data_IF_600518005184
#
_entry.id   IF_600518005184
#
_cell.length_a   1.000
_cell.length_b   1.000
_cell.length_c   1.000
_cell.angle_alpha   90.00
_cell.angle_beta   90.00
_cell.angle_gamma   90.00
#
_symmetry.space_group_name_H-M   'P 1'
#
loop_
_entity.id
_entity.type
_entity.pdbx_description
1 polymer ?
#
# COMPACT_ATOMS: atom_id res chain seq x y z
N UNK A 1 7.22 -40.89 -9.27
CA UNK A 1 6.43 -40.30 -10.08
C UNK A 1 5.74 -39.35 -9.27
N UNK A 2 6.15 -37.43 -8.73
CA UNK A 2 4.57 -37.04 -8.47
C UNK A 2 4.37 -36.54 -9.73
N UNK A 3 2.51 -36.50 -9.83
CA UNK A 3 1.93 -35.85 -10.83
C UNK A 3 2.09 -34.16 -10.66
N UNK A 4 2.84 -33.37 -11.49
CA UNK A 4 2.41 -31.89 -11.63
C UNK A 4 0.77 -31.59 -11.32
N UNK A 5 0.01 -31.18 -10.40
CA UNK A 5 -0.89 -31.12 -10.44
C UNK A 5 -1.43 -29.97 -11.22
N UNK A 6 -2.26 -30.18 -11.83
CA UNK A 6 -3.32 -29.12 -12.80
C UNK A 6 -3.63 -27.55 -11.70
N UNK A 7 -2.75 -26.60 -12.65
CA UNK A 7 -3.80 -25.62 -12.01
C UNK A 7 -4.67 -25.50 -11.09
N UNK A 8 -4.74 -25.11 -9.80
CA UNK A 8 -5.84 -24.79 -9.38
C UNK A 8 -6.68 -24.36 -9.86
N UNK A 9 -8.32 -24.29 -10.29
CA UNK A 9 -9.14 -23.20 -10.68
C UNK A 9 -9.09 -22.03 -10.01
N UNK A 10 -8.69 -22.02 -8.69
CA UNK A 10 -8.70 -20.73 -7.96
C UNK A 10 -7.56 -19.89 -8.28
N UNK A 11 -5.99 -20.51 -8.73
CA UNK A 11 -5.13 -19.31 -9.05
C UNK A 11 -5.65 -18.50 -10.03
N UNK A 12 -6.12 -17.47 -9.42
CA UNK A 12 -6.16 -16.26 -10.02
C UNK A 12 -4.95 -15.77 -10.03
N UNK A 13 -4.47 -15.27 -11.48
CA UNK A 13 -3.45 -14.08 -11.93
C UNK A 13 -3.62 -12.78 -11.49
N UNK A 14 -2.61 -12.09 -11.24
CA UNK A 14 -3.05 -10.47 -11.22
C UNK A 14 -2.43 -9.70 -12.38
N UNK A 15 -3.08 -8.59 -12.46
CA UNK A 15 -2.13 -7.51 -13.36
C UNK A 15 -2.41 -6.41 -12.62
N UNK A 16 -1.15 -5.16 -13.37
CA UNK A 16 -1.08 -3.95 -12.73
C UNK A 16 -1.15 -3.13 -13.86
N UNK A 17 -2.43 -1.92 -14.16
CA UNK A 17 -2.18 -1.59 -15.32
C UNK A 17 -2.57 -0.10 -14.99
N UNK A 18 -1.50 1.03 -15.54
CA UNK A 18 -1.49 2.60 -15.05
C UNK A 18 -2.38 3.31 -15.94
N UNK A 19 -2.75 2.66 -16.90
CA UNK A 19 -3.44 3.96 -17.83
C UNK A 19 -4.88 2.92 -18.46
N UNK A 20 -6.08 3.52 -18.27
CA UNK A 20 -7.31 2.94 -19.41
C UNK A 20 -7.13 2.45 -20.51
N UNK A 21 -5.94 3.31 -21.80
CA UNK A 21 -6.43 2.81 -22.91
C UNK A 21 -5.81 1.40 -23.07
N UNK A 22 -4.95 0.48 -22.73
CA UNK A 22 -4.85 -1.10 -23.19
C UNK A 22 -5.83 -1.73 -22.54
N UNK A 23 -6.92 -1.37 -21.94
CA UNK A 23 -7.99 -2.48 -21.36
C UNK A 23 -8.59 -2.90 -22.64
N UNK A 24 -9.13 -2.44 -23.52
CA UNK A 24 -9.71 -3.03 -24.99
C UNK A 24 -9.53 -4.24 -24.96
N UNK A 25 -7.61 -4.27 -24.76
CA UNK A 25 -7.12 -5.47 -25.31
C UNK A 25 -6.99 -6.86 -24.26
N UNK A 26 -7.33 -6.51 -23.06
CA UNK A 26 -7.31 -7.15 -21.69
C UNK A 26 -8.95 -7.80 -21.77
N UNK A 27 -10.30 -6.72 -22.01
CA UNK A 27 -11.45 -7.43 -22.54
C UNK A 27 -11.30 -8.79 -23.27
N UNK A 28 -10.48 -7.85 -24.68
CA UNK A 28 -10.74 -9.21 -25.66
C UNK A 28 -9.55 -10.26 -25.62
N UNK A 29 -8.80 -10.61 -24.59
CA UNK A 29 -8.72 -11.42 -24.43
C UNK A 29 -10.11 -12.59 -23.34
N UNK A 30 -10.65 -12.12 -22.83
CA UNK A 30 -11.34 -12.76 -22.15
C UNK A 30 -11.23 -13.82 -20.99
N UNK A 31 -10.27 -13.44 -20.44
CA UNK A 31 -9.76 -14.24 -18.96
C UNK A 31 -10.57 -13.78 -18.07
N UNK A 32 -11.55 -14.46 -17.82
CA UNK A 32 -12.64 -14.46 -16.29
C UNK A 32 -11.79 -14.88 -15.16
N UNK A 33 -10.38 -15.47 -15.69
CA UNK A 33 -9.66 -15.65 -14.06
C UNK A 33 -8.89 -14.72 -13.65
N UNK A 34 -8.63 -13.72 -14.50
CA UNK A 34 -7.57 -12.85 -14.25
C UNK A 34 -8.18 -11.60 -13.19
N UNK A 35 -7.75 -11.21 -12.46
CA UNK A 35 -7.75 -9.64 -11.99
C UNK A 35 -7.11 -8.91 -12.24
N UNK A 36 -7.79 -7.80 -12.56
CA UNK A 36 -6.72 -6.72 -13.41
C UNK A 36 -7.11 -5.19 -12.19
N UNK A 37 -5.84 -4.82 -11.80
CA UNK A 37 -5.58 -4.01 -11.03
C UNK A 37 -5.36 -2.83 -11.21
N UNK A 38 -6.48 -1.50 -11.93
CA UNK A 38 -5.96 -0.36 -12.07
C UNK A 38 -4.92 0.32 -11.43
N UNK A 39 -3.57 0.53 -11.76
CA UNK A 39 -2.79 1.60 -11.05
C UNK A 39 -3.50 3.20 -10.41
N UNK A 40 -3.11 3.75 -9.32
CA UNK A 40 -3.33 5.35 -9.26
C UNK A 40 -4.81 5.80 -10.20
N UNK A 41 -5.79 4.95 -9.90
CA UNK A 41 -6.79 5.37 -10.62
C UNK A 41 -6.83 5.45 -12.30
N UNK A 42 -5.82 5.17 -12.83
CA UNK A 42 -5.41 5.28 -14.00
C UNK A 42 -5.36 6.47 -14.64
N UNK A 43 -4.62 7.30 -13.50
CA UNK A 43 -4.03 8.70 -13.69
C UNK A 43 -4.80 9.55 -13.93
N UNK A 44 -5.74 9.93 -13.21
CA UNK A 44 -6.87 11.07 -13.87
C UNK A 44 -6.40 12.10 -14.08
N UNK A 45 -6.61 13.03 -15.14
CA UNK A 45 -5.37 13.98 -16.45
C UNK A 45 -6.38 15.00 -15.09
N UNK A 46 -6.07 15.68 -13.90
CA UNK A 46 -6.11 16.48 -13.11
C UNK A 46 -5.74 18.56 -13.46
N UNK A 47 -5.19 18.02 -14.19
CA UNK A 47 -4.81 19.70 -15.16
C UNK A 47 -5.29 19.70 -16.17
N UNK A 48 -6.45 18.78 -16.81
CA UNK A 48 -7.12 18.63 -18.09
C UNK A 48 -8.34 18.66 -17.98
N UNK A 49 -9.62 19.34 -17.83
CA UNK A 49 -10.54 19.61 -17.33
C UNK A 49 -11.16 18.82 -18.82
N UNK A 50 -10.57 19.08 -20.17
CA UNK A 50 -11.16 18.52 -21.15
C UNK A 50 -11.27 17.05 -21.09
N UNK A 51 -9.82 16.75 -21.05
CA UNK A 51 -9.55 15.19 -20.64
C UNK A 51 -10.40 14.18 -19.61
N UNK A 52 -10.85 15.24 -18.68
CA UNK A 52 -11.67 14.39 -17.79
C UNK A 52 -13.01 13.51 -18.05
N UNK A 53 -13.98 14.26 -18.36
CA UNK A 53 -15.27 13.42 -19.18
C UNK A 53 -14.58 12.11 -19.60
N UNK A 54 -13.54 11.90 -20.62
CA UNK A 54 -13.31 10.24 -20.92
C UNK A 54 -12.49 9.62 -19.98
N UNK A 55 -11.65 9.82 -19.22
CA UNK A 55 -10.76 9.18 -18.52
C UNK A 55 -12.23 8.93 -17.27
N UNK A 56 -13.14 9.04 -17.12
CA UNK A 56 -14.41 9.39 -16.35
C UNK A 56 -15.34 8.00 -16.91
N UNK A 57 -15.48 8.36 -17.95
CA UNK A 57 -15.84 7.05 -19.02
C UNK A 57 -15.41 5.98 -19.06
N UNK A 58 -14.13 5.91 -19.33
CA UNK A 58 -13.22 5.03 -19.30
C UNK A 58 -12.74 4.17 -18.13
N UNK A 59 -12.94 4.55 -16.36
CA UNK A 59 -12.97 4.29 -15.68
C UNK A 59 -14.19 3.73 -15.18
N UNK A 60 -15.33 4.11 -15.09
CA UNK A 60 -16.27 3.47 -15.21
C UNK A 60 -16.88 2.56 -15.94
N UNK A 61 -16.65 2.55 -17.60
CA UNK A 61 -16.61 1.46 -17.83
C UNK A 61 -15.72 -0.17 -17.48
N UNK A 62 -14.48 0.11 -16.82
CA UNK A 62 -13.53 -0.72 -15.94
C UNK A 62 -14.43 -0.97 -14.94
N UNK A 63 -14.92 -0.20 -14.41
CA UNK A 63 -15.50 -0.57 -12.98
C UNK A 63 -16.62 -1.35 -12.76
N UNK A 64 -17.39 -1.55 -14.55
CA UNK A 64 -18.60 -2.26 -14.93
C UNK A 64 -18.04 -3.93 -14.65
N UNK A 65 -16.76 -3.88 -14.65
CA UNK A 65 -16.11 -5.42 -14.73
C UNK A 65 -16.24 -5.84 -13.31
N UNK A 66 -16.36 -7.17 -13.15
CA UNK A 66 -16.50 -7.44 -11.26
C UNK A 66 -15.08 -8.27 -11.34
N UNK A 67 -14.11 -8.46 -11.86
CA UNK A 67 -12.73 -8.76 -11.80
C UNK A 67 -11.85 -7.59 -11.73
N UNK A 68 -12.08 -6.24 -11.49
CA UNK A 68 -11.38 -4.84 -11.84
C UNK A 68 -11.58 -4.57 -10.65
N UNK A 69 -10.15 -3.90 -9.94
CA UNK A 69 -10.33 -3.54 -8.85
C UNK A 69 -9.00 -1.86 -9.19
N UNK A 70 -9.53 -1.13 -8.13
CA UNK A 70 -8.33 -0.08 -8.57
C UNK A 70 -6.98 0.42 -7.43
N UNK A 71 -6.27 1.16 -7.11
CA UNK A 71 -4.98 1.67 -6.48
C UNK A 71 -5.64 2.94 -6.25
N UNK A 72 -6.07 3.42 -4.36
CA UNK A 72 -5.62 4.89 -4.57
C UNK A 72 -4.15 5.23 -4.31
N UNK A 73 -3.72 5.19 -5.15
CA UNK A 73 -1.82 5.96 -4.94
C UNK A 73 -1.84 7.02 -6.35
N UNK A 74 -0.51 7.61 -6.27
CA UNK A 74 0.11 8.57 -6.81
C UNK A 74 -0.81 9.26 -7.42
N UNK A 75 -1.43 10.44 -7.10
CA UNK A 75 -2.56 10.99 -7.68
C UNK A 75 -2.07 12.48 -7.85
N UNK A 76 -0.87 12.55 -7.50
CA UNK A 76 0.18 13.87 -7.23
C UNK A 76 0.66 14.22 -8.57
N UNK A 77 0.32 15.95 -9.30
CA UNK A 77 0.48 16.52 -10.15
C UNK A 77 1.17 18.20 -10.03
N UNK A 78 2.61 18.10 -10.56
CA UNK A 78 2.89 19.24 -10.39
C UNK A 78 2.20 20.57 -10.27
N UNK A 79 2.51 21.79 -9.31
CA UNK A 79 1.23 22.74 -9.79
C UNK A 79 -0.46 22.42 -9.31
N UNK A 80 -0.91 21.62 -8.76
CA UNK A 80 -2.18 21.63 -8.53
C UNK A 80 -2.35 21.27 -6.82
N UNK A 81 -2.84 21.92 -6.11
CA UNK A 81 -3.62 21.42 -4.83
C UNK A 81 -3.95 19.70 -4.74
N UNK A 82 -3.35 19.14 -3.55
CA UNK A 82 -3.35 17.93 -3.62
C UNK A 82 -3.45 18.05 -2.07
N UNK A 83 -5.07 17.75 -1.95
CA UNK A 83 -5.91 18.02 -0.55
C UNK A 83 -7.65 17.06 -0.83
N UNK A 84 -8.02 16.42 0.30
CA UNK A 84 -8.64 15.49 -0.14
C UNK A 84 -10.22 16.45 -0.76
N UNK A 85 -10.52 17.26 -0.87
CA UNK A 85 -11.77 17.79 -1.75
C UNK A 85 -10.71 17.71 -3.26
N UNK A 86 -9.44 18.00 -3.27
CA UNK A 86 -9.17 17.72 -4.52
C UNK A 86 -8.91 16.90 -5.48
N UNK A 87 -9.26 15.87 -4.67
CA UNK A 87 -8.82 14.63 -4.70
C UNK A 87 -10.34 13.30 -4.94
N UNK A 88 -11.09 14.07 -4.57
CA UNK A 88 -12.54 13.79 -4.49
C UNK A 88 -13.10 13.21 -5.96
N UNK A 89 -13.23 14.10 -6.71
CA UNK A 89 -13.50 13.68 -8.21
C UNK A 89 -13.22 12.61 -8.88
N UNK A 90 -11.90 12.56 -8.51
CA UNK A 90 -11.12 11.18 -9.06
C UNK A 90 -11.63 9.81 -7.58
N UNK A 91 -11.94 10.26 -6.12
CA UNK A 91 -12.45 9.37 -5.48
C UNK A 91 -13.77 8.65 -5.29
N UNK A 92 -14.47 9.57 -5.85
CA UNK A 92 -16.02 9.72 -6.14
C UNK A 92 -16.23 8.31 -7.44
N UNK A 93 -15.28 7.74 -7.86
CA UNK A 93 -15.51 7.44 -9.03
C UNK A 93 -15.87 5.95 -9.16
N UNK A 94 -16.74 4.95 -9.17
CA UNK A 94 -17.13 4.08 -10.12
C UNK A 94 -16.30 2.56 -9.20
N UNK A 95 -15.64 2.64 -8.27
CA UNK A 95 -15.39 1.44 -7.48
C UNK A 95 -15.43 1.53 -6.32
N UNK A 96 -16.77 0.82 -5.54
CA UNK A 96 -16.55 0.92 -4.03
C UNK A 96 -15.87 0.36 -3.60
N UNK A 97 -15.83 0.34 -2.08
CA UNK A 97 -14.84 0.11 -1.31
C UNK A 97 -14.21 -0.97 -1.34
N UNK A 98 -14.86 -1.92 -1.47
CA UNK A 98 -14.38 -3.30 -1.46
C UNK A 98 -13.23 -3.95 -2.43
N UNK A 99 -13.39 -2.54 -3.62
CA UNK A 99 -12.44 -2.95 -4.90
C UNK A 99 -11.60 -1.62 -4.53
N UNK A 100 -11.59 -0.60 -4.23
CA UNK A 100 -10.25 0.35 -3.54
C UNK A 100 -9.51 -0.38 -2.99
N UNK A 101 -7.77 -0.16 -3.28
CA UNK A 101 -7.06 -0.52 -2.15
C UNK A 101 -5.70 1.04 -2.09
N UNK A 102 -5.57 1.21 -0.46
CA UNK A 102 -4.00 2.11 -0.72
C UNK A 102 -3.43 2.16 -1.32
N UNK A 103 -2.49 2.70 -1.87
CA UNK A 103 -0.98 2.70 -2.22
C UNK A 103 -0.31 4.02 -1.65
N UNK A 104 0.90 3.74 -1.40
CA UNK A 104 1.87 5.31 -0.70
C UNK A 104 2.43 5.39 -2.19
N UNK A 105 2.54 4.74 -3.12
CA UNK A 105 2.99 4.92 -4.36
C UNK A 105 4.93 5.84 -3.85
N UNK A 106 5.47 5.15 -2.87
CA UNK A 106 7.01 5.21 -2.86
C UNK A 106 7.97 4.43 -3.33
N UNK A 107 8.83 5.04 -3.67
CA UNK A 107 9.64 7.06 -3.35
C UNK A 107 8.62 7.97 -4.45
N UNK A 108 7.90 7.08 -5.63
CA UNK A 108 7.80 8.49 -6.59
C UNK A 108 7.02 9.66 -5.88
N UNK A 109 5.66 8.96 -5.23
CA UNK A 109 4.99 9.90 -3.96
C UNK A 109 6.27 10.91 -3.26
N UNK A 110 7.43 11.08 -3.06
CA UNK A 110 8.37 12.52 -2.98
C UNK A 110 8.27 13.36 -3.81
N UNK A 111 7.72 13.24 -5.18
CA UNK A 111 7.34 14.51 -6.10
C UNK A 111 6.96 15.83 -5.90
N UNK A 112 5.81 14.99 -4.52
CA UNK A 112 4.62 15.81 -4.18
C UNK A 112 4.62 15.63 -2.51
N UNK A 113 5.77 15.23 -2.11
CA UNK A 113 6.17 16.00 -0.45
C UNK A 113 6.28 14.90 0.26
N UNK A 114 6.48 15.39 1.62
CA UNK A 114 6.59 13.60 2.33
C UNK A 114 5.76 13.23 2.28
N UNK A 115 6.25 11.85 3.03
CA UNK A 115 5.02 10.61 3.19
C UNK A 115 3.65 11.22 3.83
N UNK A 116 3.77 11.91 4.77
CA UNK A 116 2.32 12.95 5.72
C UNK A 116 1.40 13.56 4.51
N UNK A 117 2.43 14.53 3.95
CA UNK A 117 1.31 14.85 2.75
C UNK A 117 0.54 14.37 1.42
N UNK A 118 1.63 13.41 0.97
CA UNK A 118 0.89 12.54 0.06
C UNK A 118 0.09 11.40 0.83
N UNK A 119 -0.09 11.09 1.86
CA UNK A 119 -0.95 9.58 2.37
C UNK A 119 -2.25 10.94 3.19
N UNK A 120 -1.58 11.20 3.75
CA UNK A 120 -2.39 12.49 4.34
C UNK A 120 -4.42 12.50 3.70
N UNK A 121 -4.58 13.28 2.68
CA UNK A 121 -5.28 13.67 2.19
C UNK A 121 -6.82 12.14 1.97
N UNK A 122 -5.60 11.37 1.54
CA UNK A 122 -6.26 9.84 0.87
C UNK A 122 -6.89 9.13 2.34
N UNK A 123 -6.02 9.54 3.38
CA UNK A 123 -6.31 9.25 4.61
C UNK A 123 -8.36 9.88 4.93
N UNK A 124 -7.77 11.19 4.86
CA UNK A 124 -8.91 11.68 5.16
C UNK A 124 -10.11 11.43 4.23
N UNK A 125 -10.13 10.97 3.05
CA UNK A 125 -11.23 10.59 1.86
C UNK A 125 -11.57 9.42 2.69
N UNK A 126 -10.74 8.32 2.89
CA UNK A 126 -10.78 7.15 3.21
C UNK A 126 -11.96 7.33 5.16
N UNK A 127 -11.23 8.33 5.77
CA UNK A 127 -12.25 8.02 6.90
C UNK A 127 -13.45 8.81 6.63
N UNK A 128 -13.85 8.95 5.39
CA UNK A 128 -15.49 9.36 5.44
C UNK A 128 -16.28 8.53 5.20
N UNK A 129 -15.30 7.01 5.26
CA UNK A 129 -16.40 5.41 4.71
C UNK A 129 -16.81 4.87 6.14
N UNK A 130 -17.49 4.22 6.21
CA UNK A 130 -17.80 3.20 7.42
C UNK A 130 -16.55 2.52 7.35
N UNK A 131 -16.52 2.15 9.28
CA UNK A 131 -15.28 1.43 9.54
C UNK A 131 -14.86 -0.15 8.65
N UNK A 132 -16.17 -0.94 8.69
CA UNK A 132 -15.48 -1.86 7.70
C UNK A 132 -15.32 -1.84 6.12
N UNK A 133 -15.68 -0.58 5.33
CA UNK A 133 -15.01 -0.17 4.37
C UNK A 133 -13.68 0.47 4.19
N UNK A 134 -13.32 1.15 5.51
CA UNK A 134 -11.70 1.38 5.82
C UNK A 134 -10.93 0.33 5.75
N UNK A 135 -11.50 -0.57 6.51
CA UNK A 135 -10.54 -1.97 6.45
C UNK A 135 -10.43 -2.60 5.10
N UNK A 136 -11.23 -2.80 4.16
CA UNK A 136 -11.51 -3.32 3.19
C UNK A 136 -10.52 -1.62 2.43
N UNK A 137 -10.21 -0.64 2.24
CA UNK A 137 -9.46 -0.42 1.42
C UNK A 137 -8.03 0.12 2.13
N UNK A 138 -8.11 0.05 3.66
CA UNK A 138 -6.67 0.16 3.67
C UNK A 138 -5.98 -1.73 4.05
N UNK A 139 -6.83 -2.91 3.76
CA UNK A 139 -6.03 -3.52 3.96
C UNK A 139 -6.86 -5.02 3.34
N UNK A 140 -8.35 -5.19 3.16
CA UNK A 140 -8.96 -6.34 3.19
C UNK A 140 -8.71 -6.86 1.19
N UNK A 141 -9.10 -5.24 0.58
CA UNK A 141 -8.91 -5.83 -0.96
C UNK A 141 -7.31 -5.88 -1.43
N UNK A 142 -6.58 -5.60 -0.57
CA UNK A 142 -5.16 -6.09 -1.02
C UNK A 142 -4.44 -7.35 -0.42
N UNK A 143 -5.14 -7.90 0.68
CA UNK A 143 -5.02 -9.02 1.16
C UNK A 143 -5.64 -10.17 0.18
N UNK A 144 -6.69 -9.77 -0.38
CA UNK A 144 -7.90 -10.96 -0.93
C UNK A 144 -6.74 -10.68 -2.26
N UNK A 145 -6.66 -9.74 -3.33
CA UNK A 145 -6.27 -9.61 -4.30
C UNK A 145 -4.62 -10.16 -4.28
N UNK A 146 -3.98 -10.27 -3.63
CA UNK A 146 -2.49 -10.69 -2.83
C UNK A 146 -2.34 -11.49 -2.35
N UNK A 147 -3.76 -12.17 -2.08
CA UNK A 147 -3.41 -13.52 -1.13
C UNK A 147 -2.54 -13.15 -0.29
N UNK A 148 -2.39 -12.20 0.84
CA UNK A 148 -1.68 -11.84 1.87
C UNK A 148 -1.62 -12.35 3.35
N UNK A 149 -3.29 -12.81 3.19
CA UNK A 149 -3.96 -13.77 4.18
C UNK A 149 -3.60 -15.20 4.78
N UNK A 150 -2.69 -15.20 3.53
CA UNK A 150 -1.78 -16.95 3.60
C UNK A 150 -1.51 -17.20 4.32
N UNK A 151 -1.91 -18.54 5.29
CA UNK A 151 -1.34 -18.77 6.18
C UNK A 151 0.36 -19.24 5.87
N UNK A 152 1.34 -18.29 7.07
CA UNK A 152 2.92 -18.17 6.54
C UNK A 152 3.00 -19.86 6.29
N UNK A 153 3.48 -20.40 5.11
CA UNK A 153 3.80 -21.54 4.46
C UNK A 153 5.10 -21.63 5.25
N UNK A 154 5.07 -22.36 6.20
CA UNK A 154 6.33 -22.45 7.07
C UNK A 154 7.42 -22.71 6.03
N UNK A 155 8.39 -21.58 5.87
CA UNK A 155 9.68 -21.52 4.73
C UNK A 155 10.32 -22.76 6.39
N UNK A 156 10.17 -23.44 5.73
CA UNK A 156 11.15 -25.07 6.69
C UNK A 156 12.55 -24.90 5.60
N UNK A 157 13.28 -24.20 6.41
CA UNK A 157 14.71 -24.07 6.06
C UNK A 157 15.41 -25.43 5.73
N UNK A 158 15.73 -25.98 4.35
CA UNK A 158 16.45 -27.30 4.14
C UNK A 158 17.65 -27.37 5.22
N UNK A 159 17.29 -28.17 5.85
CA UNK A 159 18.59 -28.91 6.61
C UNK A 159 19.63 -27.46 7.65
N UNK A 160 18.80 -27.92 8.74
CA UNK A 160 19.65 -27.79 10.10
C UNK A 160 19.62 -29.06 11.29
N UNK A 161 20.38 -29.59 10.31
CA UNK A 161 20.30 -30.70 11.86
C UNK A 161 21.62 -30.31 12.58
N UNK A 162 21.45 -30.47 13.76
CA UNK A 162 22.20 -29.77 14.61
C UNK A 162 21.54 -30.65 16.01
N UNK A 163 22.15 -31.93 16.17
CA UNK A 163 21.71 -32.10 17.52
C UNK A 163 21.83 -31.57 18.36
N UNK A 164 21.07 -31.11 19.51
CA UNK A 164 21.94 -30.43 20.43
C UNK A 164 21.69 -31.82 21.47
N UNK A 165 23.40 -32.08 21.87
CA UNK A 165 23.69 -32.65 22.54
C UNK A 165 24.24 -31.85 24.08
N UNK A 166 23.14 -32.25 25.02
CA UNK A 166 23.63 -31.83 26.81
C UNK A 166 24.73 -32.28 27.00
N UNK A 167 25.64 -30.78 27.35
CA UNK A 167 26.22 -31.32 28.61
C UNK A 167 26.01 -30.21 29.65
N UNK A 168 25.61 -30.59 30.92
CA UNK A 168 26.02 -29.68 31.95
C UNK A 168 27.37 -30.08 32.57
N UNK A 169 27.76 -28.65 33.10
CA UNK A 169 28.71 -28.47 34.49
C UNK A 169 29.04 -27.51 34.36
N UNK A 170 28.69 -27.10 36.38
CA UNK A 170 29.07 -26.52 36.79
C UNK A 170 30.55 -24.95 36.70
N UNK A 171 31.31 -23.88 37.10
CA UNK A 171 31.06 -23.28 38.41
C UNK A 171 31.39 -21.65 38.05
N UNK A 172 31.46 -21.05 39.37
CA UNK A 172 31.05 -19.58 39.33
C UNK A 172 32.30 -18.65 39.81
N UNK A 173 32.24 -17.33 39.10
CA UNK A 173 33.33 -16.38 39.97
C UNK A 173 33.15 -15.02 39.79
N UNK A 174 32.25 -14.20 41.04
CA UNK A 174 32.03 -13.16 41.06
C UNK A 174 33.50 -12.88 41.46
N UNK A 175 33.70 -10.93 40.47
CA UNK A 175 34.33 -9.92 41.47
C UNK A 175 33.73 -8.75 40.68
N UNK A 176 32.86 -8.03 42.28
CA UNK A 176 32.96 -6.44 41.89
C UNK A 176 34.04 -5.51 41.19
N UNK A 177 33.96 -4.47 40.53
CA UNK A 177 33.42 -2.88 40.98
C UNK A 177 32.66 -1.99 40.04
N UNK A 178 31.71 -1.41 40.60
CA UNK A 178 31.17 0.18 40.49
C UNK A 178 32.40 1.21 39.44
N UNK A 179 32.63 1.89 38.68
CA UNK A 179 31.68 2.84 38.64
C UNK A 179 31.32 4.15 37.56
N UNK A 180 30.62 4.81 37.28
CA UNK A 180 30.46 6.15 37.07
C UNK A 180 29.30 6.53 36.50
N UNK A 181 28.61 7.27 36.80
CA UNK A 181 27.32 8.37 36.47
C UNK A 181 28.32 9.48 35.96
N UNK A 182 27.66 10.13 34.85
CA UNK A 182 27.82 11.07 34.07
C UNK A 182 26.34 12.35 33.95
N UNK A 183 26.42 13.31 35.02
CA UNK A 183 25.71 14.22 35.36
C UNK A 183 25.61 15.26 33.78
N UNK A 184 23.66 15.41 33.52
CA UNK A 184 23.50 16.72 32.60
C UNK A 184 23.81 17.74 33.14
N UNK A 185 24.38 18.86 32.50
CA UNK A 185 24.91 20.05 32.93
C UNK A 185 24.18 20.97 31.96
N UNK A 186 23.26 21.90 32.28
CA UNK A 186 23.01 22.92 31.42
C UNK A 186 23.36 24.47 31.77
N UNK A 187 23.68 25.03 31.47
CA UNK A 187 24.20 26.41 31.68
C UNK A 187 22.93 27.43 31.51
N UNK A 188 22.54 28.23 32.18
CA UNK A 188 21.77 29.36 32.05
C UNK A 188 22.73 30.65 31.58
N UNK A 189 21.43 31.49 31.00
CA UNK A 189 21.61 33.23 31.30
C UNK A 189 22.55 33.59 30.62
N UNK A 190 21.95 35.08 29.98
CA UNK A 190 22.48 36.29 29.74
C UNK A 190 23.10 37.16 28.44
N UNK A 191 22.26 38.21 28.44
CA UNK A 191 22.67 39.25 27.79
C UNK A 191 20.72 40.21 27.79
N UNK A 192 21.05 41.45 29.13
CA UNK A 192 19.93 42.78 28.51
C UNK A 192 20.51 43.58 27.73
N UNK A 193 19.32 43.92 26.88
CA UNK A 193 18.41 45.17 26.81
C UNK A 193 18.99 46.45 26.45
N UNK A 194 18.05 47.42 25.69
CA UNK A 194 17.53 48.58 25.58
C UNK A 194 18.88 49.40 24.20
N UNK A 195 18.52 50.05 23.49
CA UNK A 195 17.78 50.97 23.48
C UNK A 195 16.66 51.34 21.61
#
# INVERSE_FOLDING_TARGET
>A
MGKCGAADPSDTDHVDVEHPGPFGVLLGLNIDSLTVVLDHLGKPPRSDEEAMPRWRQEVRALAELPQTVAKVSGLFVPGLPYTADALRQAWDEAFGPERLMFGGDWPISRLGGSYVQTAGPLFELISTLSVNEQESVLRGTAARVYRLDGKCQSFARPGAGYMASRNQASTPLMRTVNNARVDSASPSSGASAMA
#
